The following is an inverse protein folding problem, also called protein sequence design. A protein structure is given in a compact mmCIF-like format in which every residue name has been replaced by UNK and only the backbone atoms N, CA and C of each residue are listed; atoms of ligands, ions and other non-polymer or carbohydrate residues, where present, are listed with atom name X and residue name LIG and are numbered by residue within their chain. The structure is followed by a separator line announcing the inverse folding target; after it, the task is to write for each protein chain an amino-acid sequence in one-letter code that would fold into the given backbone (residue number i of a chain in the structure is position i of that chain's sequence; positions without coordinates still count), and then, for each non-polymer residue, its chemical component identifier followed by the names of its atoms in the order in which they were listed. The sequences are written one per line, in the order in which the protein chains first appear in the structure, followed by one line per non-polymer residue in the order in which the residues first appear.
data_IF_551907882176
#
_entry.id   IF_551907882176
#
_cell.length_a   1.000
_cell.length_b   1.000
_cell.length_c   1.000
_cell.angle_alpha   90.00
_cell.angle_beta   90.00
_cell.angle_gamma   90.00
#
_symmetry.space_group_name_H-M   'P 1'
#
loop_
_entity.id
_entity.type
_entity.pdbx_description
1 polymer ?
#
# COMPACT_ATOMS: atom_id res chain seq x y z
N UNK A 1 -8.37 7.76 0.66
CA UNK A 1 -7.27 7.50 0.52
C UNK A 1 -7.18 9.28 -0.35
N UNK A 2 -5.85 10.07 -0.07
CA UNK A 2 -5.87 11.41 -0.52
C UNK A 2 -6.38 11.40 -2.16
N UNK A 3 -6.63 12.46 -2.61
CA UNK A 3 -6.83 12.91 -3.68
C UNK A 3 -5.83 13.29 -4.49
N UNK A 4 -4.70 13.61 -4.07
CA UNK A 4 -3.13 13.40 -4.39
C UNK A 4 -2.56 12.64 -5.02
N UNK A 5 -2.90 11.13 -5.04
CA UNK A 5 -2.35 10.11 -6.15
C UNK A 5 -2.77 10.03 -7.04
N UNK A 6 -4.28 10.60 -7.26
CA UNK A 6 -4.74 10.64 -8.60
C UNK A 6 -4.63 11.97 -9.31
N UNK A 7 -3.94 13.24 -9.22
CA UNK A 7 -3.56 14.63 -9.43
C UNK A 7 -2.75 14.57 -10.07
N UNK A 8 -1.55 13.84 -9.15
CA UNK A 8 -0.29 13.37 -9.74
C UNK A 8 0.01 12.58 -10.36
N UNK A 9 -1.24 11.57 -11.43
CA UNK A 9 -0.49 10.51 -11.86
C UNK A 9 0.21 9.48 -11.12
N UNK A 10 0.45 9.35 -10.21
CA UNK A 10 1.22 8.39 -9.48
C UNK A 10 0.64 6.90 -9.61
N UNK A 11 1.76 5.82 -9.43
CA UNK A 11 1.10 4.71 -9.95
C UNK A 11 0.81 4.05 -8.65
N UNK A 12 -0.16 3.24 -8.45
CA UNK A 12 -0.91 2.93 -7.31
C UNK A 12 -1.79 1.15 -7.51
N UNK A 13 -1.64 0.63 -6.24
CA UNK A 13 -2.37 -0.79 -6.45
C UNK A 13 -4.13 -0.34 -6.33
N UNK A 14 -4.42 -1.15 -7.45
CA UNK A 14 -6.17 -0.71 -6.76
C UNK A 14 -7.02 -1.26 -5.67
N UNK A 15 -7.42 0.00 -5.37
CA UNK A 15 -8.02 0.16 -4.14
C UNK A 15 -9.52 0.80 -3.79
N UNK A 16 -10.17 0.36 -2.81
CA UNK A 16 -11.38 1.33 -2.54
C UNK A 16 -11.38 1.03 -0.81
N UNK A 17 -12.67 2.13 -0.89
CA UNK A 17 -13.28 2.15 0.48
C UNK A 17 -14.38 1.59 0.59
N UNK A 18 -14.78 0.63 1.83
CA UNK A 18 -16.30 0.04 1.93
C UNK A 18 -16.48 0.57 3.57
N UNK A 19 -17.60 0.63 3.27
CA UNK A 19 -18.56 0.83 5.26
C UNK A 19 -19.76 -0.45 5.37
N UNK A 20 -19.93 -1.01 4.07
CA UNK A 20 -20.88 -1.99 4.66
C UNK A 20 -20.16 -3.04 3.82
N UNK A 21 -21.11 -4.35 4.26
CA UNK A 21 -20.58 -5.74 3.51
C UNK A 21 -20.76 -5.46 1.96
N UNK A 22 -21.85 -5.57 1.80
CA UNK A 22 -22.24 -4.93 0.28
C UNK A 22 -21.06 -4.41 -0.57
N UNK A 23 -21.15 -3.06 -0.29
CA UNK A 23 -19.84 -2.66 -0.58
C UNK A 23 -18.50 -2.90 -0.72
N UNK A 24 -18.06 -3.78 0.28
CA UNK A 24 -16.55 -4.37 0.56
C UNK A 24 -16.61 -5.72 -1.15
N UNK A 25 -18.06 -6.38 -1.07
CA UNK A 25 -17.46 -7.64 -2.00
C UNK A 25 -17.61 -6.81 -3.19
N UNK A 26 -18.49 -6.09 -3.43
CA UNK A 26 -18.44 -5.31 -4.58
C UNK A 26 -16.58 -4.59 -5.08
N UNK A 27 -16.19 -3.66 -4.19
CA UNK A 27 -14.80 -3.31 -3.83
C UNK A 27 -14.18 -4.29 -4.22
N UNK A 28 -14.19 -5.74 -3.87
CA UNK A 28 -13.42 -6.85 -3.86
C UNK A 28 -13.50 -7.04 -5.40
N UNK A 29 -14.87 -7.60 -5.70
CA UNK A 29 -14.32 -8.11 -7.12
C UNK A 29 -14.23 -6.95 -7.82
N UNK A 30 -14.51 -5.91 -8.30
CA UNK A 30 -14.31 -4.75 -8.64
C UNK A 30 -12.71 -5.18 -8.92
N UNK A 31 -11.97 -4.93 -7.99
CA UNK A 31 -10.24 -4.97 -7.89
C UNK A 31 -10.01 -6.83 -8.13
N UNK A 32 -10.60 -7.72 -7.96
CA UNK A 32 -10.26 -9.28 -8.52
C UNK A 32 -9.04 -9.32 -7.00
N UNK A 33 -9.50 -11.14 -6.40
CA UNK A 33 -8.09 -11.56 -5.57
C UNK A 33 -7.02 -11.50 -5.73
N UNK A 34 -6.05 -12.18 -5.08
CA UNK A 34 -6.12 -11.85 -3.65
C UNK A 34 -6.50 -9.90 -3.37
N UNK A 35 -7.10 -9.43 -2.26
CA UNK A 35 -7.20 -8.43 -1.63
C UNK A 35 -6.62 -8.50 -0.22
N UNK A 36 -6.21 -7.31 0.30
CA UNK A 36 -5.81 -6.54 1.28
C UNK A 36 -6.74 -5.97 2.31
N UNK A 37 -6.73 -6.57 3.13
CA UNK A 37 -7.87 -5.53 4.00
C UNK A 37 -7.30 -4.73 4.98
N UNK A 38 -7.96 -3.79 5.23
CA UNK A 38 -7.38 -2.23 6.33
C UNK A 38 -8.06 -1.83 6.96
N UNK A 39 -8.26 -2.22 8.44
CA UNK A 39 -9.26 -1.48 9.05
C UNK A 39 -8.98 0.31 9.27
N UNK A 40 -9.88 1.49 9.16
CA UNK A 40 -9.06 2.49 9.60
C UNK A 40 -8.33 2.88 10.90
N UNK A 41 -9.15 2.30 11.86
CA UNK A 41 -7.94 2.46 13.15
C UNK A 41 -7.11 1.44 13.25
N UNK A 42 -6.45 1.04 12.87
CA UNK A 42 -5.62 -0.47 13.08
C UNK A 42 -4.47 0.45 12.83
N UNK A 43 -3.40 0.71 13.82
CA UNK A 43 -1.91 1.26 14.08
C UNK A 43 -1.14 0.11 14.11
N UNK A 44 -0.30 -0.50 13.19
CA UNK A 44 0.85 -1.10 13.34
C UNK A 44 0.91 -2.43 13.02
N UNK A 45 -0.19 -2.19 11.79
CA UNK A 45 -0.94 -3.46 11.15
C UNK A 45 -1.57 -4.59 11.65
N UNK A 46 -1.97 -4.53 12.99
CA UNK A 46 -3.15 -5.51 13.28
C UNK A 46 -4.48 -5.44 13.04
N UNK A 47 -4.80 -6.49 12.31
CA UNK A 47 -5.84 -7.06 12.06
C UNK A 47 -6.17 -6.58 10.53
N UNK A 48 -5.30 -6.56 9.69
CA UNK A 48 -4.71 -6.63 8.56
C UNK A 48 -5.13 -7.88 7.93
N UNK A 49 -5.80 -8.38 6.95
CA UNK A 49 -5.82 -9.52 6.36
C UNK A 49 -5.80 -9.58 4.98
N UNK A 50 -4.76 -10.69 4.21
CA UNK A 50 -4.85 -11.07 2.81
C UNK A 50 -6.07 -12.14 2.57
N UNK A 51 -6.93 -11.62 2.05
CA UNK A 51 -8.20 -12.31 1.69
C UNK A 51 -8.34 -12.85 -0.06
N UNK A 52 -8.04 -14.07 -0.26
CA UNK A 52 -8.37 -15.04 -1.32
C UNK A 52 -9.38 -15.01 -1.85
N UNK A 53 -11.03 -14.87 -1.41
CA UNK A 53 -11.94 -15.04 -2.16
C UNK A 53 -13.36 -14.73 -1.16
N UNK A 54 -14.71 -14.48 -1.46
CA UNK A 54 -15.24 -13.76 -1.29
C UNK A 54 -15.98 -14.44 0.44
N UNK A 55 -15.99 -15.60 0.83
CA UNK A 55 -16.52 -16.03 1.63
C UNK A 55 -15.20 -15.82 3.11
N UNK A 56 -13.86 -16.19 3.18
CA UNK A 56 -13.17 -15.42 4.09
C UNK A 56 -13.20 -14.14 3.79
N UNK A 57 -13.69 -12.85 2.99
CA UNK A 57 -14.10 -11.77 2.97
C UNK A 57 -15.35 -11.58 3.70
N UNK A 58 -16.11 -12.48 3.51
CA UNK A 58 -17.20 -11.99 4.42
C UNK A 58 -17.02 -12.52 6.09
N UNK A 59 -16.42 -13.26 6.18
CA UNK A 59 -15.93 -14.17 7.81
C UNK A 59 -15.37 -12.33 8.25
N UNK A 60 -14.06 -11.94 7.53
CA UNK A 60 -13.37 -10.97 7.76
C UNK A 60 -14.29 -9.61 8.11
N UNK A 61 -15.25 -9.19 7.35
CA UNK A 61 -15.72 -7.81 7.58
C UNK A 61 -17.30 -8.42 8.81
N UNK A 62 -17.43 -9.41 9.09
CA UNK A 62 -18.21 -8.96 10.04
C UNK A 62 -17.48 -9.35 11.42
N UNK A 63 -16.19 -10.01 11.86
CA UNK A 63 -15.12 -9.86 12.63
C UNK A 63 -14.60 -8.24 12.85
N UNK A 64 -14.56 -7.20 11.58
CA UNK A 64 -13.92 -6.39 11.88
C UNK A 64 -14.70 -5.13 11.75
N UNK A 65 -16.03 -5.06 11.19
CA UNK A 65 -17.49 -4.28 11.36
C UNK A 65 -17.78 -4.17 12.82
N UNK A 66 -17.36 -5.53 13.41
CA UNK A 66 -18.10 -5.24 14.94
C UNK A 66 -16.92 -4.69 15.64
N UNK A 67 -15.55 -4.70 15.10
CA UNK A 67 -14.82 -4.29 16.15
C UNK A 67 -14.36 -2.43 15.78
N UNK A 68 -14.55 -2.19 14.94
CA UNK A 68 -14.34 -0.91 14.25
C UNK A 68 -15.73 -0.35 13.98
N UNK A 69 -17.29 -0.49 14.07
CA UNK A 69 -17.66 0.15 14.53
C UNK A 69 -18.03 0.91 13.00
N UNK A 70 -18.61 2.11 13.35
CA UNK A 70 -18.82 2.71 11.65
C UNK A 70 -17.49 3.43 10.91
N UNK A 71 -16.64 2.50 11.30
CA UNK A 71 -15.65 3.24 10.16
C UNK A 71 -15.03 1.99 9.60
N UNK A 72 -15.07 3.08 8.15
CA UNK A 72 -14.72 2.31 6.87
C UNK A 72 -13.51 1.08 6.80
N UNK A 73 -13.66 0.00 5.91
CA UNK A 73 -12.42 -0.78 5.61
C UNK A 73 -11.61 -0.28 4.67
N UNK A 74 -10.38 0.36 4.38
CA UNK A 74 -9.72 -0.39 2.90
C UNK A 74 -9.37 -1.19 2.58
N UNK A 75 -9.89 -1.66 1.20
CA UNK A 75 -9.95 -2.84 0.22
C UNK A 75 -8.95 -2.70 -0.49
N UNK A 76 -7.17 -2.84 -0.66
CA UNK A 76 -6.38 -2.72 -1.72
C UNK A 76 -5.82 -4.27 -2.30
N UNK A 77 -5.45 -3.99 -3.48
CA UNK A 77 -4.94 -5.15 -4.50
C UNK A 77 -3.89 -5.97 -3.88
N UNK A 78 -4.31 -7.12 -3.61
CA UNK A 78 -2.75 -7.16 -2.93
C UNK A 78 -1.93 -7.79 -4.17
N UNK A 79 -0.10 -7.22 -3.99
CA UNK A 79 0.54 -7.70 -4.93
C UNK A 79 1.30 -8.94 -4.33
N UNK A 80 1.52 -9.86 -4.94
CA UNK A 80 2.16 -11.18 -4.89
C UNK A 80 3.58 -10.92 -5.34
N UNK A 81 4.88 -11.36 -4.68
CA UNK A 81 5.97 -11.69 -5.27
C UNK A 81 6.47 -10.09 -5.57
N UNK A 82 5.99 -8.85 -4.50
CA UNK A 82 6.47 -8.18 -4.77
C UNK A 82 7.42 -7.69 -4.03
N UNK A 83 8.45 -6.68 -4.62
CA UNK A 83 10.14 -6.41 -4.19
C UNK A 83 9.37 -4.86 -3.36
N UNK A 84 9.39 -5.07 -2.06
CA UNK A 84 9.33 -4.03 -1.10
C UNK A 84 10.73 -2.87 -1.28
N UNK A 85 10.41 -1.33 -1.29
CA UNK A 85 11.51 -0.64 -1.36
C UNK A 85 11.30 0.84 -0.45
N UNK A 86 11.80 1.23 0.33
CA UNK A 86 11.51 2.65 1.18
C UNK A 86 12.30 3.86 0.07
N UNK A 87 12.40 4.50 0.28
CA UNK A 87 12.85 6.03 -0.60
C UNK A 87 12.55 7.06 0.65
N UNK A 88 13.95 7.55 0.73
CA UNK A 88 14.08 8.53 1.68
C UNK A 88 14.36 9.93 0.70
N UNK A 89 13.52 10.61 0.68
CA UNK A 89 13.74 12.40 0.24
C UNK A 89 14.23 13.44 0.93
N UNK A 90 14.07 14.73 0.85
CA UNK A 90 14.58 15.96 1.37
C UNK A 90 13.96 16.75 0.76
N UNK A 91 13.19 17.36 1.30
CA UNK A 91 12.56 18.86 0.18
C UNK A 91 12.63 19.75 1.22
N UNK A 92 13.38 21.08 0.71
CA UNK A 92 13.05 22.33 1.19
C UNK A 92 12.39 23.44 1.29
N UNK A 93 10.87 22.60 0.10
CA UNK A 93 10.23 23.47 -0.65
C UNK A 93 10.69 23.95 -1.80
N UNK A 94 11.40 23.90 -1.92
CA UNK A 94 12.12 24.68 -3.86
C UNK A 94 12.96 23.16 -4.58
N UNK A 95 13.58 23.12 -3.85
CA UNK A 95 14.11 21.46 -4.33
C UNK A 95 14.11 20.46 -3.55
N UNK A 96 14.09 19.32 -3.89
CA UNK A 96 14.05 17.87 -3.82
C UNK A 96 15.53 16.49 -4.10
N UNK A 97 15.95 16.58 -2.98
CA UNK A 97 16.83 15.76 -3.28
C UNK A 97 16.45 13.94 -2.60
N UNK A 98 16.49 12.93 -3.50
CA UNK A 98 16.75 11.43 -3.23
C UNK A 98 17.67 11.12 -2.30
N UNK A 99 17.55 10.98 -1.41
CA UNK A 99 19.09 10.62 -0.94
C UNK A 99 19.41 9.16 -0.90
N UNK A 100 18.28 8.25 -1.62
CA UNK A 100 18.73 6.70 -1.82
C UNK A 100 17.34 5.76 -1.87
N UNK A 101 17.60 4.86 -2.39
CA UNK A 101 16.07 3.98 -2.84
C UNK A 101 16.77 2.60 -2.02
N UNK A 102 16.13 2.46 -1.42
CA UNK A 102 16.47 0.85 -0.08
C UNK A 102 15.86 -0.21 -0.64
N UNK A 103 16.39 -1.22 -1.09
CA UNK A 103 15.83 -2.35 -1.86
C UNK A 103 15.75 -3.62 -0.47
N UNK A 104 14.29 -3.90 0.02
CA UNK A 104 14.37 -4.81 1.24
C UNK A 104 14.81 -6.21 1.29
N UNK A 105 15.38 -6.54 1.67
CA UNK A 105 15.91 -8.70 1.73
C UNK A 105 14.85 -9.41 1.72
N UNK A 106 13.83 -8.75 2.80
CA UNK A 106 13.34 -9.54 3.26
C UNK A 106 11.75 -9.75 2.72
N UNK A 107 10.98 -10.29 2.11
CA UNK A 107 9.41 -10.67 1.45
C UNK A 107 8.81 -9.44 2.05
N UNK A 108 7.58 -8.24 1.03
CA UNK A 108 7.20 -7.91 1.08
C UNK A 108 6.10 -8.07 2.38
N UNK A 109 5.99 -6.93 2.56
CA UNK A 109 5.10 -7.41 4.18
C UNK A 109 5.41 -7.56 5.58
N UNK A 110 7.00 -7.60 5.56
CA UNK A 110 7.87 -7.96 6.99
C UNK A 110 7.55 -6.27 7.04
N UNK A 111 7.84 -6.08 8.13
CA UNK A 111 7.95 -4.34 9.18
C UNK A 111 9.07 -4.20 8.18
N UNK A 112 9.17 -2.70 8.02
CA UNK A 112 10.20 -2.07 7.29
C UNK A 112 11.39 -1.63 8.30
N UNK A 113 10.96 -1.12 9.98
CA UNK A 113 11.96 -1.59 10.88
C UNK A 113 12.47 -2.86 11.29
N UNK A 114 12.08 -4.06 10.88
CA UNK A 114 12.70 -4.99 11.09
C UNK A 114 13.05 -6.04 9.70
N UNK A 115 13.37 -5.23 8.90
CA UNK A 115 13.55 -5.84 7.31
C UNK A 115 15.26 -5.09 7.38
N UNK A 116 16.48 -5.68 6.69
CA UNK A 116 17.49 -5.37 6.03
C UNK A 116 17.46 -4.66 4.58
N UNK A 117 17.90 -4.18 4.65
CA UNK A 117 18.05 -3.16 3.33
C UNK A 117 19.26 -3.23 2.61
N UNK A 118 19.03 -3.16 1.60
CA UNK A 118 20.53 -2.61 0.05
C UNK A 118 20.09 -1.52 -0.14
N UNK A 119 21.45 -0.70 -0.38
CA UNK A 119 21.43 0.89 -0.78
C UNK A 119 23.02 0.57 -1.69
N UNK A 120 23.00 0.68 -2.53
CA UNK A 120 21.89 0.81 -4.13
C UNK A 120 21.25 -0.51 -3.81
N UNK A 121 19.84 -0.68 -4.81
CA UNK A 121 19.44 -1.44 -4.60
C UNK A 121 20.13 -2.59 -5.59
N UNK A 122 19.82 -3.85 -5.59
CA UNK A 122 20.91 -4.91 -5.94
C UNK A 122 19.93 -6.03 -7.13
N UNK A 123 18.45 -5.58 -6.89
CA UNK A 123 17.97 -6.16 -8.46
C UNK A 123 16.76 -5.46 -9.29
N UNK A 124 17.20 -3.98 -9.00
CA UNK A 124 15.58 -3.38 -9.78
C UNK A 124 16.50 -2.29 -10.57
N UNK A 125 15.77 -3.26 -11.84
CA UNK A 125 16.09 -2.48 -13.21
C UNK A 125 16.18 -0.85 -12.97
N UNK A 126 16.95 -0.25 -13.81
CA UNK A 126 17.71 1.41 -13.51
C UNK A 126 15.46 2.06 -14.34
N UNK A 127 15.23 1.63 -15.35
CA UNK A 127 14.21 2.30 -15.34
C UNK A 127 13.48 2.41 -14.01
N UNK A 128 13.30 1.22 -13.41
CA UNK A 128 12.39 1.29 -12.27
C UNK A 128 12.58 1.90 -11.69
N UNK A 129 14.45 2.17 -10.81
CA UNK A 129 14.54 3.22 -10.09
C UNK A 129 14.55 4.43 -10.53
N UNK A 130 14.90 5.10 -11.66
CA UNK A 130 14.14 5.80 -12.43
C UNK A 130 12.55 6.58 -12.03
N UNK A 131 12.10 5.58 -12.14
CA UNK A 131 10.87 5.92 -12.14
C UNK A 131 10.44 6.14 -10.51
N UNK A 132 10.91 5.06 -9.54
CA UNK A 132 10.63 5.50 -8.65
C UNK A 132 10.47 6.85 -7.56
N UNK A 133 12.17 7.16 -8.09
CA UNK A 133 12.68 8.62 -8.15
C UNK A 133 11.93 9.75 -8.46
N UNK A 134 11.51 9.90 -10.25
CA UNK A 134 10.56 10.58 -10.69
C UNK A 134 9.31 11.02 -9.68
N UNK A 135 8.81 9.92 -9.44
CA UNK A 135 7.48 9.58 -8.44
C UNK A 135 7.58 10.31 -6.72
N UNK A 136 8.48 10.05 -6.70
CA UNK A 136 9.21 11.16 -5.16
C UNK A 136 9.41 12.35 -5.18
N UNK A 137 9.92 12.40 -6.75
CA UNK A 137 9.95 14.17 -6.29
C UNK A 137 8.66 14.97 -6.65
N UNK A 138 8.06 13.79 -7.64
CA UNK A 138 6.49 14.94 -7.61
C UNK A 138 5.56 14.63 -6.90
N UNK A 139 6.27 13.76 -5.73
CA UNK A 139 5.44 13.46 -4.77
C UNK A 139 5.43 14.47 -3.42
N UNK A 140 6.79 14.96 -3.26
CA UNK A 140 7.75 15.84 -2.68
C UNK A 140 7.29 17.10 -2.97
N UNK A 141 7.29 17.84 -3.79
CA UNK A 141 7.02 18.97 -4.62
C UNK A 141 5.25 19.22 -4.11
N UNK A 142 4.28 18.53 -4.38
CA UNK A 142 2.78 18.64 -3.88
C UNK A 142 2.24 18.79 -2.55
#
# INVERSE_FOLDING_TARGET
LPRWSTKLKLKQPANGIARSREEAIAVANRIGYPVLMRPSYVLGGRAMEIVDGQAQLEEYITTAVQVSGDSPVLIDQYLRDAIEVDVDAICDGDDVVVAGVLQHIEEAGVHSGDSACSLPPYSLPADIIAEIERQTDVLARA
#
